data_IF_673107571583
#
_entry.id   IF_673107571583
#
_cell.length_a   1.000
_cell.length_b   1.000
_cell.length_c   1.000
_cell.angle_alpha   90.00
_cell.angle_beta   90.00
_cell.angle_gamma   90.00
#
_symmetry.space_group_name_H-M   'P 1'
#
loop_
_entity.id
_entity.type
_entity.pdbx_description
1 polymer ?
#
# COMPACT_ATOMS: atom_id res chain seq x y z
N UNK A 1 -4.58 -20.52 -2.12
CA UNK A 1 -4.29 -20.17 -0.48
C UNK A 1 -5.10 -18.97 0.13
N UNK A 2 -5.88 -18.89 1.02
CA UNK A 2 -6.65 -17.85 1.58
C UNK A 2 -5.89 -16.50 1.78
N UNK A 3 -6.51 -15.74 0.44
CA UNK A 3 -6.05 -13.97 0.45
C UNK A 3 -5.60 -13.57 1.66
N UNK A 4 -4.50 -13.25 1.78
CA UNK A 4 -3.85 -12.24 3.50
C UNK A 4 -3.85 -10.59 3.01
N UNK A 5 -4.31 -10.28 4.26
CA UNK A 5 -4.11 -8.50 4.05
C UNK A 5 -3.52 -8.33 5.53
N UNK A 6 -2.76 -7.28 5.16
CA UNK A 6 -1.82 -6.43 5.94
C UNK A 6 -2.07 -5.03 5.89
N UNK A 7 -2.20 -4.71 7.49
CA UNK A 7 -2.55 -2.83 7.56
C UNK A 7 -1.39 -2.29 7.86
N UNK A 8 -1.39 -1.38 7.45
CA UNK A 8 -0.08 -0.01 7.62
C UNK A 8 -0.53 1.27 7.86
N UNK A 9 0.51 2.07 8.41
CA UNK A 9 -0.39 2.97 8.49
C UNK A 9 0.75 4.27 9.01
N UNK A 10 0.97 4.67 7.72
CA UNK A 10 2.12 5.42 8.04
C UNK A 10 1.48 7.07 8.67
N UNK A 11 2.64 7.91 9.10
CA UNK A 11 2.34 9.04 9.51
C UNK A 11 2.59 10.77 9.17
N UNK A 12 3.20 9.77 7.66
CA UNK A 12 3.65 11.11 6.91
C UNK A 12 4.27 10.63 5.42
N UNK A 13 3.54 10.82 4.18
CA UNK A 13 3.80 10.63 3.09
C UNK A 13 3.53 11.68 2.24
N UNK A 14 4.80 11.34 1.46
CA UNK A 14 4.99 12.26 0.62
C UNK A 14 4.69 11.11 -1.03
N UNK A 15 4.42 12.10 -2.29
CA UNK A 15 4.64 11.74 -3.42
C UNK A 15 6.14 11.05 -3.69
N UNK A 16 6.19 9.33 -4.10
CA UNK A 16 7.22 9.19 -4.15
C UNK A 16 7.24 7.67 -4.56
N UNK A 17 8.13 6.92 -4.39
CA UNK A 17 7.95 5.39 -4.43
C UNK A 17 8.42 5.24 -2.78
N UNK A 18 7.76 4.01 -2.58
CA UNK A 18 7.87 3.69 -1.39
C UNK A 18 7.72 1.76 -1.36
N UNK A 19 8.25 1.14 -0.72
CA UNK A 19 8.11 -0.15 -0.30
C UNK A 19 7.81 -0.57 1.25
N UNK A 20 7.45 -2.02 1.20
CA UNK A 20 6.97 -2.37 2.63
C UNK A 20 7.05 -3.87 2.34
N UNK A 21 8.54 -4.64 3.53
CA UNK A 21 8.90 -6.34 3.30
C UNK A 21 7.43 -6.80 3.92
N UNK A 22 6.83 -7.88 3.33
CA UNK A 22 6.02 -8.82 4.23
C UNK A 22 6.67 -10.34 3.58
N UNK A 23 6.96 -10.92 4.51
CA UNK A 23 7.17 -12.49 3.99
C UNK A 23 6.23 -13.03 3.33
N UNK A 24 4.92 -13.10 3.40
CA UNK A 24 3.97 -13.78 2.45
C UNK A 24 3.82 -13.07 0.91
N UNK A 25 4.07 -12.24 0.73
CA UNK A 25 4.25 -11.98 -0.60
C UNK A 25 6.10 -12.47 -1.55
N UNK A 26 5.81 -12.70 -2.30
CA UNK A 26 6.55 -13.59 -3.47
C UNK A 26 6.70 -12.44 -5.10
N UNK A 27 8.13 -12.45 -5.34
CA UNK A 27 7.93 -12.12 -6.94
C UNK A 27 7.11 -12.35 -7.68
N UNK A 28 6.56 -13.62 -7.37
CA UNK A 28 5.61 -14.30 -8.40
C UNK A 28 4.18 -13.85 -7.83
N UNK A 29 4.02 -12.90 -6.91
CA UNK A 29 2.58 -13.12 -6.37
C UNK A 29 1.84 -11.95 -6.62
N UNK A 30 0.56 -11.97 -6.61
CA UNK A 30 -0.49 -10.97 -7.36
C UNK A 30 -0.54 -10.04 -6.05
N UNK A 31 -0.41 -8.82 -6.16
CA UNK A 31 -0.66 -8.16 -5.10
C UNK A 31 -2.35 -6.35 -5.79
N UNK A 32 -2.72 -6.49 -4.82
CA UNK A 32 -3.27 -5.23 -4.88
C UNK A 32 -3.30 -4.64 -3.67
N UNK A 33 -3.41 -3.04 -3.55
CA UNK A 33 -3.28 -2.13 -2.49
C UNK A 33 -3.93 -1.08 -2.45
N UNK A 34 -4.60 -1.07 -1.05
CA UNK A 34 -6.08 0.07 -1.35
C UNK A 34 -5.38 1.32 -0.13
N UNK A 35 -5.80 2.73 -0.75
CA UNK A 35 -4.87 3.62 0.04
C UNK A 35 -6.51 4.72 0.64
N UNK A 36 -6.14 5.19 1.68
CA UNK A 36 -6.86 6.53 1.89
C UNK A 36 -6.54 7.37 3.09
N UNK A 37 -6.75 8.16 3.38
CA UNK A 37 -5.98 8.75 5.01
C UNK A 37 -6.45 8.24 5.76
N UNK A 38 -5.46 8.42 7.42
CA UNK A 38 -6.07 7.66 8.47
C UNK A 38 -6.35 9.19 9.72
N UNK A 39 -6.83 9.38 10.70
CA UNK A 39 -6.54 9.92 11.74
C UNK A 39 -6.84 9.18 12.98
N UNK A 40 -6.38 9.38 14.27
CA UNK A 40 -5.96 9.22 15.10
C UNK A 40 -7.71 8.68 16.11
N UNK A 41 -7.86 7.84 16.63
CA UNK A 41 -9.20 7.26 17.14
C UNK A 41 -9.47 6.77 18.81
N UNK A 42 -10.20 6.57 19.02
CA UNK A 42 -10.42 6.47 20.48
C UNK A 42 -10.91 5.09 20.58
N UNK A 43 -10.96 4.79 20.00
CA UNK A 43 -11.49 3.01 19.69
C UNK A 43 -10.39 2.27 19.55
N UNK A 44 -10.74 0.81 19.77
CA UNK A 44 -9.32 -0.48 20.35
C UNK A 44 -8.62 0.04 19.08
N UNK A 45 -7.18 0.07 19.26
CA UNK A 45 -6.18 -0.16 17.69
C UNK A 45 -6.13 1.79 17.34
N UNK A 46 -6.39 2.56 18.28
CA UNK A 46 -5.75 4.11 18.10
C UNK A 46 -6.18 4.74 16.86
N UNK A 47 -6.14 4.01 15.64
CA UNK A 47 -6.39 4.56 14.43
C UNK A 47 -7.38 4.08 13.46
N UNK A 48 -8.35 5.27 12.59
CA UNK A 48 -9.33 4.80 11.71
C UNK A 48 -9.17 5.33 10.33
N UNK A 49 -9.76 4.49 9.26
CA UNK A 49 -9.67 4.73 8.20
C UNK A 49 -10.49 6.39 7.82
N UNK A 50 -9.90 7.25 7.30
CA UNK A 50 -10.50 8.49 6.72
C UNK A 50 -10.44 9.31 5.24
N UNK A 51 -11.35 9.51 4.76
CA UNK A 51 -11.53 9.95 3.49
C UNK A 51 -10.89 10.48 3.21
N UNK A 52 -10.26 11.99 3.93
CA UNK A 52 -9.32 13.18 3.91
C UNK A 52 -9.47 13.73 3.06
N UNK A 53 -9.17 14.89 2.47
CA UNK A 53 -9.35 15.62 1.88
C UNK A 53 -8.45 15.27 0.56
N UNK A 54 -7.37 14.81 0.72
CA UNK A 54 -6.00 14.54 -0.44
C UNK A 54 -6.66 13.40 -1.15
N UNK A 55 -6.37 13.44 -2.66
CA UNK A 55 -6.41 12.24 -3.54
C UNK A 55 -5.06 11.26 -3.25
N UNK A 56 -5.58 10.30 -3.02
CA UNK A 56 -4.41 8.93 -2.83
C UNK A 56 -4.22 8.11 -3.95
N UNK A 57 -3.45 7.72 -5.01
CA UNK A 57 -3.30 7.00 -6.06
C UNK A 57 -1.92 5.81 -5.45
N UNK A 58 -2.29 4.54 -5.94
CA UNK A 58 -1.05 3.43 -5.47
C UNK A 58 -1.32 3.40 -6.99
N UNK A 59 -0.06 3.54 -7.43
CA UNK A 59 0.69 2.73 -9.11
C UNK A 59 1.85 2.08 -8.93
N UNK A 60 1.79 1.36 -10.35
CA UNK A 60 3.03 0.71 -10.71
C UNK A 60 3.34 -0.30 -9.29
N UNK A 61 2.67 -1.21 -8.84
CA UNK A 61 2.49 -2.07 -8.00
C UNK A 61 3.55 -3.33 -8.16
N UNK A 62 5.15 -3.78 -7.87
CA UNK A 62 5.63 -4.69 -8.12
C UNK A 62 5.95 -5.22 -7.16
N UNK A 63 5.22 -6.71 -6.86
CA UNK A 63 6.36 -7.73 -5.74
C UNK A 63 7.85 -7.76 -5.82
N UNK A 64 8.23 -7.96 -5.14
CA UNK A 64 9.66 -8.58 -5.07
C UNK A 64 9.51 -9.91 -3.92
N UNK A 65 11.36 -9.92 -3.97
CA UNK A 65 12.08 -11.28 -3.37
C UNK A 65 12.54 -12.18 -3.73
N UNK A 66 13.88 -12.66 -3.93
CA UNK A 66 14.50 -13.51 -4.74
C UNK A 66 15.47 -14.42 -3.59
N UNK A 67 15.00 -14.05 -2.71
CA UNK A 67 15.93 -14.94 -1.25
C UNK A 67 17.53 -14.82 -0.75
N UNK A 68 17.81 -13.70 -1.59
CA UNK A 68 18.77 -12.39 -2.06
C UNK A 68 18.25 -10.88 -1.35
N UNK A 69 17.21 -10.79 -1.97
CA UNK A 69 16.17 -9.66 -1.55
C UNK A 69 14.86 -10.12 -0.56
N UNK A 70 14.90 -9.31 0.35
CA UNK A 70 13.66 -9.71 1.37
C UNK A 70 12.60 -9.03 0.78
N UNK A 71 11.19 -10.53 1.02
CA UNK A 71 10.01 -10.46 0.21
C UNK A 71 9.10 -9.09 0.55
N UNK A 72 8.88 -8.63 -0.67
CA UNK A 72 8.03 -7.42 -0.61
C UNK A 72 7.08 -6.79 -1.63
N UNK A 73 6.58 -5.37 -1.35
CA UNK A 73 5.90 -4.92 -2.63
C UNK A 73 7.11 -3.48 -2.80
N UNK A 74 6.98 -2.96 -3.56
CA UNK A 74 7.26 -1.60 -3.94
C UNK A 74 6.27 -0.89 -4.79
N UNK A 75 6.02 0.08 -4.55
CA UNK A 75 4.62 0.87 -5.62
C UNK A 75 4.90 2.51 -5.47
N UNK A 76 4.68 3.53 -6.08
CA UNK A 76 4.54 4.77 -6.54
C UNK A 76 3.25 5.10 -5.93
N UNK A 77 3.72 5.83 -5.10
CA UNK A 77 2.05 6.99 -4.05
C UNK A 77 2.39 8.21 -4.67
N UNK A 78 1.00 8.44 -5.52
CA UNK A 78 0.55 10.03 -5.37
C UNK A 78 -0.31 10.23 -4.58
N UNK A 79 0.71 11.63 -3.41
CA UNK A 79 -0.32 12.21 -2.66
C UNK A 79 -0.95 13.52 -3.68
N UNK A 80 -1.98 13.32 -3.85
CA UNK A 80 -2.62 14.86 -4.61
C UNK A 80 -3.04 15.74 -3.98
N UNK A 81 -3.52 16.90 -4.55
CA UNK A 81 -4.35 17.99 -4.00
C UNK A 81 -5.21 17.46 -3.01
N UNK A 82 -5.89 18.74 -1.88
CA UNK A 82 -6.20 18.07 -1.05
C UNK A 82 -7.09 19.18 0.02
N UNK A 83 -8.17 19.66 -0.59
CA UNK A 83 -8.69 20.74 0.06
C UNK A 83 -7.52 21.89 0.67
N UNK A 84 -8.55 22.59 1.64
CA UNK A 84 -7.68 23.80 2.33
C UNK A 84 -6.16 23.54 2.77
N UNK A 85 -5.53 22.63 3.06
CA UNK A 85 -4.51 22.31 3.20
C UNK A 85 -3.31 22.20 2.63
N UNK A 86 -3.65 22.46 0.86
CA UNK A 86 -2.55 22.46 0.21
C UNK A 86 -1.96 21.08 -0.14
N UNK A 87 -0.58 21.06 -1.10
CA UNK A 87 0.64 20.11 -1.21
C UNK A 87 1.10 19.67 -0.07
N UNK A 88 1.44 18.53 0.45
CA UNK A 88 1.55 17.73 1.63
C UNK A 88 2.01 16.71 2.16
N UNK A 89 2.95 16.31 2.71
CA UNK A 89 2.68 14.80 3.59
C UNK A 89 1.30 14.53 4.23
N UNK A 90 0.84 13.58 3.80
CA UNK A 90 -0.13 12.97 4.73
C UNK A 90 -0.25 11.36 5.14
N UNK A 91 -0.63 11.78 6.38
CA UNK A 91 -0.99 9.89 7.53
C UNK A 91 -1.98 9.30 6.45
N UNK A 92 -1.15 8.36 5.66
CA UNK A 92 -1.96 7.65 4.75
C UNK A 92 -1.71 5.92 5.62
N UNK A 93 -3.16 5.03 5.24
CA UNK A 93 -2.80 3.87 5.35
C UNK A 93 -3.07 3.50 4.09
N UNK A 94 -2.55 1.77 4.19
CA UNK A 94 -2.45 0.96 3.05
C UNK A 94 -2.90 -0.32 3.12
N UNK A 95 -3.62 -0.95 3.14
CA UNK A 95 -4.19 -2.34 3.07
C UNK A 95 -3.62 -2.82 1.86
N UNK A 96 -2.74 -3.85 2.52
CA UNK A 96 -1.97 -4.86 1.14
C UNK A 96 -2.16 -5.94 1.34
N UNK A 97 -3.17 -6.46 0.20
CA UNK A 97 -3.52 -7.80 0.26
C UNK A 97 -2.40 -8.59 -1.34
N UNK A 98 -2.50 -9.74 -0.31
CA UNK A 98 -1.76 -10.88 -1.20
C UNK A 98 -2.62 -11.76 -1.89
N UNK A 99 -2.65 -12.25 -3.26
CA UNK A 99 -3.21 -13.13 -3.41
C UNK A 99 -2.66 -14.72 -4.32
N UNK A 100 -3.26 -15.49 -4.53
CA UNK A 100 -2.30 -16.60 -5.27
C UNK A 100 -1.62 -15.86 -6.53
N UNK A 101 -0.51 -17.29 -6.54
CA UNK A 101 0.32 -16.57 -7.55
C UNK A 101 -0.87 -17.21 -9.43
N UNK A 102 -0.35 -15.83 -10.31
CA UNK A 102 -1.05 -16.61 -11.73
C UNK A 102 -1.27 -18.04 -11.55
N UNK A 103 -2.21 -18.75 -12.69
CA UNK A 103 -2.54 -20.09 -12.84
C UNK A 103 -1.42 -20.31 -14.13
N UNK A 104 -1.49 -18.96 -15.09
CA UNK A 104 -0.48 -19.09 -16.54
C UNK A 104 -0.40 -17.78 -16.50
N UNK A 105 0.86 -18.06 -17.55
CA UNK A 105 2.02 -16.93 -18.39
C UNK A 105 1.35 -17.14 -19.70
N UNK A 106 1.37 -15.95 -20.20
CA UNK A 106 1.08 -15.61 -21.65
C UNK A 106 1.94 -14.79 -22.27
N UNK A 107 2.39 -14.89 -23.51
CA UNK A 107 2.86 -13.84 -24.42
C UNK A 107 2.10 -13.55 -25.73
N UNK A 108 1.15 -12.28 -25.93
CA UNK A 108 0.86 -11.91 -26.71
C UNK A 108 1.07 -11.21 -27.77
#
# INVERSE_FOLDING_TARGET
MANRTIRVWWSSVATGWMNFNWSPITSQSVVHISACEWKPSTTIGGKSKHRGGAQIYVKNIRPHGNNVEANGVEFFVQVGEGGALGFGPRPVVFDITVFDNPEQEVTV
#
